data_IF_310362400861
#
_entry.id   IF_310362400861
#
_cell.length_a   1.000
_cell.length_b   1.000
_cell.length_c   1.000
_cell.angle_alpha   90.00
_cell.angle_beta   90.00
_cell.angle_gamma   90.00
#
_symmetry.space_group_name_H-M   'P 1'
#
loop_
_entity.id
_entity.type
_entity.pdbx_description
1 polymer ?
#
# COMPACT_ATOMS: atom_id res chain seq x y z
N UNK A 1 -2.27 37.74 -52.18
CA UNK A 1 -2.16 37.38 -53.64
C UNK A 1 -0.93 36.64 -54.05
N UNK A 2 -0.95 35.87 -54.26
CA UNK A 2 0.72 35.02 -55.18
C UNK A 2 1.74 34.48 -54.11
N UNK A 3 2.01 33.73 -53.30
CA UNK A 3 2.20 32.17 -54.16
C UNK A 3 3.92 32.19 -54.57
N UNK A 4 4.71 31.73 -53.66
CA UNK A 4 5.86 30.52 -53.91
C UNK A 4 7.14 30.95 -55.19
N UNK A 5 7.84 30.30 -54.32
CA UNK A 5 9.05 29.22 -54.63
C UNK A 5 10.47 29.11 -53.62
N UNK A 6 9.95 27.60 -53.21
CA UNK A 6 11.07 26.65 -52.82
C UNK A 6 12.88 26.93 -51.82
N UNK A 7 13.28 26.80 -50.86
CA UNK A 7 13.93 25.59 -51.08
C UNK A 7 14.43 24.66 -49.42
N UNK A 8 13.72 23.48 -49.75
CA UNK A 8 13.94 22.38 -48.51
C UNK A 8 15.80 22.34 -48.05
N UNK A 9 15.90 23.00 -46.99
CA UNK A 9 17.22 22.41 -46.42
C UNK A 9 17.06 20.92 -45.85
N UNK A 10 17.59 19.76 -46.14
CA UNK A 10 17.96 18.73 -45.39
C UNK A 10 19.02 19.19 -44.38
N UNK A 11 18.97 19.03 -43.12
CA UNK A 11 19.97 19.69 -42.74
C UNK A 11 20.70 18.07 -41.92
N UNK A 12 21.87 17.37 -42.14
CA UNK A 12 22.32 16.52 -41.52
C UNK A 12 22.95 17.13 -40.45
N UNK A 13 22.16 16.25 -39.27
CA UNK A 13 22.58 16.09 -37.91
C UNK A 13 24.32 15.88 -37.89
N UNK A 14 25.05 16.12 -37.47
CA UNK A 14 26.50 15.81 -37.20
C UNK A 14 26.38 14.32 -36.18
N UNK A 15 26.94 12.96 -36.05
CA UNK A 15 27.56 12.46 -35.48
C UNK A 15 28.78 13.12 -34.57
N UNK A 16 28.29 13.30 -33.23
CA UNK A 16 29.09 13.80 -32.38
C UNK A 16 28.31 13.49 -31.12
N UNK A 17 27.05 13.17 -31.08
CA UNK A 17 26.47 12.26 -30.04
C UNK A 17 26.91 10.92 -29.30
N UNK A 18 27.70 10.01 -29.72
CA UNK A 18 28.02 9.22 -29.84
C UNK A 18 29.26 8.89 -28.91
N UNK A 19 30.25 9.85 -28.79
CA UNK A 19 31.66 10.31 -27.85
C UNK A 19 31.21 11.04 -26.53
N UNK A 20 30.06 11.51 -26.25
CA UNK A 20 29.54 12.41 -25.20
C UNK A 20 28.45 11.16 -23.92
N UNK A 21 28.34 10.58 -25.14
CA UNK A 21 27.33 9.27 -24.56
C UNK A 21 28.33 8.31 -24.01
N UNK A 22 28.99 7.86 -24.51
CA UNK A 22 30.23 7.33 -24.24
C UNK A 22 31.28 7.73 -23.17
N UNK A 23 31.71 8.83 -22.70
CA UNK A 23 32.06 9.54 -22.16
C UNK A 23 31.36 9.49 -20.22
N UNK A 24 30.29 9.95 -20.53
CA UNK A 24 29.15 9.60 -19.40
C UNK A 24 28.73 8.72 -18.55
N UNK A 25 29.29 7.38 -19.60
CA UNK A 25 28.87 5.52 -19.24
C UNK A 25 30.24 5.74 -18.58
N UNK A 26 31.20 5.72 -19.45
CA UNK A 26 32.81 5.98 -18.46
C UNK A 26 32.56 6.39 -17.34
N UNK A 27 31.92 7.82 -17.03
CA UNK A 27 31.98 8.21 -15.90
C UNK A 27 31.43 7.93 -14.64
N UNK A 28 30.35 7.39 -15.24
CA UNK A 28 28.85 6.73 -13.99
C UNK A 28 29.32 5.23 -13.38
N UNK A 29 30.33 4.58 -14.27
CA UNK A 29 31.12 3.49 -13.88
C UNK A 29 32.18 3.58 -12.39
N UNK A 30 33.04 4.41 -13.12
CA UNK A 30 34.05 5.05 -12.56
C UNK A 30 33.47 5.77 -11.07
N UNK A 31 32.31 6.14 -11.13
CA UNK A 31 31.72 6.67 -9.67
C UNK A 31 31.40 5.56 -9.07
N UNK A 32 30.27 4.40 -9.46
CA UNK A 32 30.23 2.98 -8.84
C UNK A 32 31.50 1.89 -8.25
N UNK A 33 32.53 2.34 -9.20
CA UNK A 33 33.57 1.37 -8.40
C UNK A 33 34.11 1.97 -7.41
N UNK A 34 34.33 3.22 -7.16
CA UNK A 34 35.24 3.78 -5.83
C UNK A 34 34.11 3.88 -4.87
N UNK A 35 33.12 3.53 -4.96
CA UNK A 35 32.18 3.56 -3.66
C UNK A 35 32.25 2.06 -3.48
N UNK A 36 32.89 0.94 -3.66
CA UNK A 36 33.04 -0.18 -3.08
C UNK A 36 33.54 -0.47 -1.73
N UNK A 37 33.61 -0.89 -0.44
CA UNK A 37 34.21 -1.38 0.21
C UNK A 37 35.38 -1.98 -0.17
N UNK A 38 36.93 -1.07 0.43
CA UNK A 38 38.40 -1.47 -0.29
C UNK A 38 38.26 -3.22 0.18
N UNK A 39 38.28 -4.42 -1.09
CA UNK A 39 38.89 -5.20 -0.73
C UNK A 39 40.16 -5.63 -1.69
N UNK A 40 41.19 -6.35 -0.93
CA UNK A 40 42.15 -6.38 -1.42
C UNK A 40 42.65 -7.01 -3.36
N UNK A 41 43.31 -6.19 -3.42
CA UNK A 41 44.16 -6.18 -4.75
C UNK A 41 45.04 -7.40 -4.90
N UNK A 42 45.19 -8.24 -6.09
CA UNK A 42 46.24 -8.58 -6.40
C UNK A 42 47.10 -7.82 -7.66
N UNK A 43 48.52 -8.02 -7.59
CA UNK A 43 49.07 -7.56 -8.35
C UNK A 43 49.06 -8.10 -9.81
N UNK A 44 49.19 -7.66 -10.84
CA UNK A 44 50.09 -7.21 -11.87
C UNK A 44 49.84 -6.78 -13.40
N UNK A 45 50.47 -5.99 -13.44
CA UNK A 45 50.04 -5.06 -14.68
C UNK A 45 51.29 -5.78 -15.65
N UNK A 46 50.36 -5.40 -17.58
CA UNK A 46 51.36 -5.61 -18.46
C UNK A 46 50.52 -6.23 -19.77
N UNK A 47 50.41 -5.69 -20.72
CA UNK A 47 50.58 -5.17 -21.85
C UNK A 47 49.66 -4.11 -22.77
N UNK A 48 50.19 -3.18 -23.01
CA UNK A 48 49.63 -2.23 -24.13
C UNK A 48 49.94 -2.86 -25.56
N UNK A 49 48.87 -3.24 -26.31
CA UNK A 49 49.33 -3.22 -28.15
C UNK A 49 48.53 -3.26 -28.58
N UNK A 50 48.94 -1.57 -29.54
CA UNK A 50 48.03 -1.30 -30.38
C UNK A 50 48.09 -1.36 -31.77
N UNK A 51 46.64 -2.18 -32.36
CA UNK A 51 47.05 -1.82 -33.92
C UNK A 51 45.73 -2.27 -34.50
N UNK A 52 45.03 -1.26 -35.82
CA UNK A 52 43.81 -1.72 -36.84
C UNK A 52 42.65 -0.74 -36.46
N UNK A 53 42.21 -0.03 -37.25
CA UNK A 53 40.75 0.43 -37.92
C UNK A 53 40.06 -0.40 -38.15
N UNK A 54 39.54 -1.44 -37.06
CA UNK A 54 38.22 -2.58 -37.00
C UNK A 54 37.07 -0.76 -36.80
N UNK A 55 35.79 -1.24 -37.10
CA UNK A 55 34.59 -0.60 -37.14
C UNK A 55 34.21 -0.44 -35.23
N UNK A 56 33.98 0.62 -34.89
CA UNK A 56 33.24 0.95 -33.80
C UNK A 56 32.45 -0.56 -33.17
N UNK A 57 32.49 -1.22 -32.03
CA UNK A 57 31.53 -2.09 -31.67
C UNK A 57 30.37 -1.08 -30.87
N UNK A 58 29.31 -1.20 -31.61
CA UNK A 58 27.58 -0.63 -31.01
C UNK A 58 27.79 -1.54 -29.85
N UNK A 59 27.21 -0.35 -28.95
CA UNK A 59 27.62 -0.68 -27.66
C UNK A 59 27.01 -1.75 -26.00
N UNK A 60 27.21 -3.28 -26.41
CA UNK A 60 26.40 -3.64 -24.89
C UNK A 60 26.62 -3.22 -24.05
N UNK A 61 26.38 -1.71 -23.55
CA UNK A 61 26.58 -1.15 -22.22
C UNK A 61 25.04 -0.66 -22.05
N UNK A 62 24.30 -0.20 -22.85
CA UNK A 62 22.77 -0.14 -22.77
C UNK A 62 21.99 -1.02 -21.69
N UNK A 63 22.00 -2.02 -22.66
CA UNK A 63 21.74 -3.53 -21.39
C UNK A 63 22.22 -3.99 -20.56
N UNK A 64 23.43 -3.61 -20.61
CA UNK A 64 23.98 -3.85 -19.01
C UNK A 64 23.68 -2.58 -17.60
N UNK A 65 23.66 -1.18 -18.55
CA UNK A 65 23.01 -0.55 -17.66
C UNK A 65 21.77 -0.68 -16.78
N UNK A 66 21.19 -1.13 -18.29
CA UNK A 66 19.62 -1.34 -17.70
C UNK A 66 19.27 -2.54 -16.60
N UNK A 67 20.28 -3.88 -16.69
CA UNK A 67 19.91 -4.86 -16.33
C UNK A 67 21.10 -4.63 -14.80
N UNK A 68 21.54 -3.71 -15.02
CA UNK A 68 22.35 -3.69 -13.35
C UNK A 68 21.43 -2.26 -12.59
N UNK A 69 20.46 -1.64 -13.20
CA UNK A 69 19.65 -0.77 -12.44
C UNK A 69 18.12 -1.78 -12.73
N UNK A 70 17.99 -2.46 -13.20
CA UNK A 70 16.98 -3.62 -12.79
C UNK A 70 17.50 -4.63 -11.75
N UNK A 71 18.09 -5.13 -11.67
CA UNK A 71 18.52 -6.35 -10.88
C UNK A 71 18.32 -6.23 -9.30
N UNK A 72 18.29 -4.73 -8.81
CA UNK A 72 18.36 -4.28 -7.32
C UNK A 72 16.65 -4.09 -7.01
N UNK A 73 16.02 -3.79 -8.21
CA UNK A 73 14.04 -3.46 -8.37
C UNK A 73 14.00 -5.04 -7.97
N UNK A 74 14.48 -6.10 -8.73
CA UNK A 74 13.64 -7.34 -8.57
C UNK A 74 13.69 -7.92 -7.99
N UNK A 75 15.02 -7.57 -6.35
CA UNK A 75 15.01 -8.34 -5.42
C UNK A 75 13.92 -8.23 -4.06
N UNK A 76 13.00 -7.54 -4.90
CA UNK A 76 11.61 -7.50 -3.97
C UNK A 76 10.43 -8.44 -3.89
N UNK A 77 10.27 -8.78 -2.19
CA UNK A 77 8.83 -9.52 -2.08
C UNK A 77 7.47 -8.75 -3.00
N UNK A 78 7.22 -9.58 -3.97
CA UNK A 78 5.67 -8.86 -4.13
C UNK A 78 4.40 -8.28 -2.97
N UNK A 79 4.86 -6.99 -3.01
CA UNK A 79 3.64 -6.45 -2.06
C UNK A 79 1.96 -6.94 -2.75
N UNK A 80 1.13 -7.33 -1.38
CA UNK A 80 0.22 -7.85 -1.89
C UNK A 80 -1.30 -7.28 -2.22
N UNK A 81 -0.85 -5.96 -2.60
CA UNK A 81 -2.02 -4.90 -2.30
C UNK A 81 -2.65 -4.76 -3.40
N UNK A 82 -3.18 -5.09 -4.35
CA UNK A 82 -3.80 -5.06 -5.36
C UNK A 82 -4.63 -5.67 -5.75
N UNK A 83 -6.36 -4.83 -5.64
CA UNK A 83 -7.59 -5.15 -6.14
C UNK A 83 -7.93 -6.08 -7.15
N UNK A 84 -6.83 -5.21 -8.33
CA UNK A 84 -6.32 -5.91 -9.40
C UNK A 84 -4.96 -5.73 -9.75
N UNK A 85 -3.79 -6.19 -9.90
CA UNK A 85 -2.53 -5.97 -10.20
C UNK A 85 -2.25 -5.07 -10.92
N UNK A 86 -1.74 -3.89 -11.34
CA UNK A 86 -1.09 -3.48 -11.98
C UNK A 86 0.03 -4.27 -12.96
N UNK A 87 0.05 -4.56 -14.10
CA UNK A 87 0.84 -5.33 -15.17
C UNK A 87 2.40 -4.96 -14.45
N UNK A 88 2.67 -4.93 -13.28
CA UNK A 88 4.32 -4.74 -13.06
C UNK A 88 4.81 -5.97 -13.61
N UNK A 89 5.59 -5.19 -14.83
CA UNK A 89 6.45 -5.76 -15.57
C UNK A 89 8.11 -5.72 -15.37
N UNK A 90 8.14 -7.01 -14.41
CA UNK A 90 9.67 -7.57 -14.16
C UNK A 90 9.79 -8.37 -14.39
N UNK A 91 10.88 -8.65 -15.07
CA UNK A 91 11.40 -9.88 -15.44
C UNK A 91 12.55 -9.83 -17.19
N UNK A 92 13.68 -10.66 -16.96
CA UNK A 92 13.79 -10.02 -18.17
C UNK A 92 13.59 -11.34 -19.86
N UNK A 93 12.42 -11.57 -19.78
CA UNK A 93 11.92 -12.49 -20.89
C UNK A 93 10.65 -11.95 -20.82
N UNK A 94 10.13 -11.44 -22.04
CA UNK A 94 8.73 -11.37 -22.50
C UNK A 94 8.22 -9.98 -22.33
N UNK A 95 9.14 -9.14 -21.40
CA UNK A 95 8.79 -8.10 -21.68
C UNK A 95 8.20 -7.14 -22.51
N UNK A 96 8.82 -7.12 -23.70
CA UNK A 96 7.78 -6.56 -24.47
C UNK A 96 6.41 -7.06 -25.05
N UNK A 97 6.45 -8.46 -25.24
CA UNK A 97 5.20 -8.61 -25.45
C UNK A 97 4.07 -8.52 -24.01
N UNK A 98 4.36 -7.88 -22.82
CA UNK A 98 3.39 -8.19 -21.60
C UNK A 98 3.13 -6.61 -22.17
N UNK A 99 4.01 -5.79 -22.01
CA UNK A 99 4.25 -4.18 -22.61
C UNK A 99 3.15 -4.04 -23.53
N UNK A 100 3.10 -4.41 -24.85
CA UNK A 100 2.21 -4.88 -25.98
C UNK A 100 0.88 -5.49 -25.70
N UNK A 101 0.52 -6.07 -24.84
CA UNK A 101 -0.76 -6.82 -23.88
C UNK A 101 -1.05 -5.21 -23.14
N UNK A 102 -0.38 -4.88 -22.58
CA UNK A 102 -0.76 -4.15 -21.60
C UNK A 102 -1.66 -2.84 -22.01
N UNK A 103 -1.19 -2.43 -23.58
CA UNK A 103 -1.10 -1.27 -24.18
C UNK A 103 -3.06 -1.28 -24.74
N UNK A 104 -2.82 -2.41 -24.57
CA UNK A 104 -4.63 -2.73 -25.44
C UNK A 104 -5.78 -2.98 -24.02
N UNK A 105 -5.59 -3.31 -23.04
CA UNK A 105 -6.48 -3.58 -21.90
C UNK A 105 -6.12 -3.43 -20.50
N UNK A 106 -5.23 -2.83 -20.06
CA UNK A 106 -5.15 -3.14 -18.90
C UNK A 106 -5.66 -2.20 -18.22
N UNK A 107 -6.29 -2.11 -17.11
CA UNK A 107 -6.95 -1.11 -16.04
C UNK A 107 -6.27 0.40 -15.72
N UNK A 108 -5.25 -0.17 -15.20
CA UNK A 108 -3.86 0.58 -15.23
C UNK A 108 -2.92 -0.08 -15.38
N UNK A 109 -1.71 0.93 -15.90
CA UNK A 109 -0.33 0.35 -16.36
C UNK A 109 0.88 1.07 -15.58
N UNK A 110 1.53 0.69 -14.53
CA UNK A 110 3.02 1.01 -14.03
C UNK A 110 4.09 1.23 -14.86
N UNK A 111 5.18 1.62 -15.23
CA UNK A 111 5.99 1.25 -15.59
C UNK A 111 7.04 2.23 -15.59
N UNK A 112 8.45 1.57 -14.77
CA UNK A 112 9.50 2.10 -14.17
C UNK A 112 10.74 1.85 -15.36
N UNK A 113 11.63 2.77 -15.42
CA UNK A 113 12.92 2.15 -16.43
C UNK A 113 13.31 3.06 -17.80
N UNK A 114 13.43 2.56 -18.51
CA UNK A 114 13.96 3.50 -19.84
C UNK A 114 13.01 3.87 -21.10
N UNK A 115 13.05 4.99 -21.17
CA UNK A 115 12.76 5.64 -22.35
C UNK A 115 13.66 6.09 -23.33
N UNK A 116 12.97 6.03 -24.76
CA UNK A 116 13.95 7.10 -25.66
C UNK A 116 13.54 7.51 -26.83
N UNK A 117 12.96 8.66 -27.42
CA UNK A 117 12.92 9.83 -28.38
C UNK A 117 13.51 9.09 -29.78
N UNK A 118 13.36 8.79 -30.81
CA UNK A 118 13.82 8.02 -31.68
C UNK A 118 12.45 8.94 -33.01
N UNK A 119 13.10 9.28 -33.84
CA UNK A 119 12.51 9.74 -35.20
C UNK A 119 11.14 10.54 -34.98
N UNK A 120 10.86 11.35 -33.67
CA UNK A 120 9.91 12.23 -33.77
C UNK A 120 8.67 10.99 -32.60
N UNK A 121 8.99 10.15 -32.27
CA UNK A 121 8.09 9.32 -31.42
C UNK A 121 8.25 8.85 -30.44
N UNK A 122 7.88 8.59 -28.88
CA UNK A 122 8.19 7.84 -27.80
C UNK A 122 8.19 6.33 -27.75
N UNK A 123 9.43 6.17 -27.16
CA UNK A 123 9.64 4.50 -26.86
C UNK A 123 9.87 3.79 -25.39
N UNK A 124 9.55 2.92 -25.46
CA UNK A 124 9.69 2.44 -24.16
C UNK A 124 10.73 1.36 -24.40
N UNK A 125 12.12 1.24 -23.16
CA UNK A 125 12.81 -0.03 -23.54
C UNK A 125 12.49 -1.26 -22.52
N UNK A 126 12.24 -2.28 -23.16
CA UNK A 126 12.15 -3.65 -22.73
C UNK A 126 13.14 -3.60 -22.00
N UNK A 127 13.62 -4.97 -20.96
CA UNK A 127 14.71 -5.52 -20.41
C UNK A 127 15.05 -6.32 -21.57
N UNK A 128 14.39 -6.99 -22.22
CA UNK A 128 14.72 -7.91 -23.34
C UNK A 128 15.13 -7.60 -24.60
N UNK A 129 15.36 -5.98 -24.72
CA UNK A 129 15.76 -5.53 -26.00
C UNK A 129 16.93 -5.69 -26.71
N UNK A 130 17.62 -6.19 -27.66
CA UNK A 130 18.29 -6.61 -28.36
C UNK A 130 19.22 -5.05 -28.87
N UNK A 131 18.32 -4.15 -28.89
CA UNK A 131 19.58 -2.82 -28.81
C UNK A 131 18.35 -1.13 -29.04
N UNK A 132 18.68 -0.11 -29.26
CA UNK A 132 18.13 0.73 -29.16
C UNK A 132 18.11 1.35 -30.87
N UNK A 133 18.77 0.65 -32.09
CA UNK A 133 18.74 0.56 -33.01
C UNK A 133 17.78 -0.35 -34.03
N UNK A 134 17.12 -0.92 -32.86
CA UNK A 134 15.85 -1.63 -33.75
C UNK A 134 14.76 -1.67 -33.06
N UNK A 135 14.04 -0.66 -33.51
CA UNK A 135 12.91 -0.19 -33.30
C UNK A 135 11.88 -1.27 -32.78
N UNK A 136 11.61 -2.15 -33.84
CA UNK A 136 10.87 -3.23 -33.62
C UNK A 136 10.69 -4.03 -32.47
N UNK A 137 12.02 -4.05 -31.44
CA UNK A 137 11.91 -4.30 -29.99
C UNK A 137 11.80 -3.49 -29.22
N UNK A 138 11.36 -2.22 -29.64
CA UNK A 138 10.60 -1.21 -28.70
C UNK A 138 9.06 -1.46 -28.22
N UNK A 139 8.98 -0.93 -27.57
CA UNK A 139 7.48 -0.34 -27.38
C UNK A 139 6.81 0.85 -27.43
N UNK A 140 6.36 1.38 -28.63
CA UNK A 140 5.65 2.58 -29.33
C UNK A 140 4.86 2.77 -28.47
N UNK A 141 4.61 4.28 -27.31
CA UNK A 141 3.47 4.65 -26.36
C UNK A 141 2.71 5.82 -27.63
N UNK A 142 3.03 5.77 -29.26
CA UNK A 142 1.78 6.17 -29.66
C UNK A 142 0.59 4.64 -30.08
N UNK A 143 -0.70 5.57 -29.79
CA UNK A 143 -1.97 5.44 -29.96
C UNK A 143 -2.03 3.64 -28.91
N UNK A 144 -1.06 4.75 -27.37
CA UNK A 144 -1.61 3.51 -26.43
C UNK A 144 -2.96 3.17 -26.16
N UNK A 145 -3.28 2.77 -25.43
CA UNK A 145 -5.02 2.41 -25.18
C UNK A 145 -4.63 2.63 -23.22
N UNK A 146 -5.88 3.03 -23.03
CA UNK A 146 -5.77 2.98 -21.10
C UNK A 146 -4.79 3.98 -19.99
N UNK A 147 -5.01 3.88 -19.28
CA UNK A 147 -4.16 4.82 -18.08
C UNK A 147 -2.58 4.59 -18.05
N UNK A 148 -2.09 5.44 -17.89
CA UNK A 148 -0.30 4.90 -17.76
C UNK A 148 0.31 5.52 -16.54
N UNK A 149 1.22 5.36 -16.32
CA UNK A 149 2.22 5.80 -14.99
C UNK A 149 3.27 5.11 -15.33
N UNK A 150 4.10 6.51 -15.60
CA UNK A 150 5.24 6.43 -16.03
C UNK A 150 6.54 7.28 -15.13
N UNK A 151 7.87 5.88 -14.98
CA UNK A 151 8.93 7.19 -14.29
C UNK A 151 9.85 6.26 -15.06
N UNK A 152 10.51 7.48 -16.03
CA UNK A 152 11.78 6.88 -16.53
C UNK A 152 12.56 7.82 -16.86
N UNK A 153 13.56 7.51 -16.73
CA UNK A 153 14.94 7.57 -17.65
C UNK A 153 15.37 7.99 -19.35
N UNK A 154 15.36 8.91 -19.18
CA UNK A 154 15.40 9.36 -21.10
C UNK A 154 16.40 10.36 -20.66
N UNK A 155 17.89 9.89 -21.00
CA UNK A 155 18.96 10.41 -21.01
C UNK A 155 19.36 11.22 -22.61
N UNK A 156 18.64 11.22 -23.37
CA UNK A 156 18.32 11.91 -24.82
C UNK A 156 16.76 12.33 -25.21
N UNK A 157 16.41 13.33 -25.55
CA UNK A 157 15.16 14.16 -25.91
C UNK A 157 14.57 13.87 -25.08
N UNK A 158 14.65 13.95 -23.60
CA UNK A 158 13.18 14.47 -22.63
C UNK A 158 12.36 15.09 -22.92
N UNK A 159 13.26 16.41 -23.04
CA UNK A 159 11.93 17.58 -23.47
C UNK A 159 11.12 17.09 -24.86
N UNK A 160 11.61 16.60 -25.76
CA UNK A 160 10.56 16.26 -27.00
C UNK A 160 10.00 14.84 -26.58
N UNK A 161 10.31 13.88 -25.59
CA UNK A 161 9.56 13.07 -24.94
C UNK A 161 8.52 13.34 -24.27
N UNK A 162 8.32 14.89 -23.46
CA UNK A 162 7.51 15.09 -22.81
C UNK A 162 6.66 15.95 -23.96
N UNK A 163 6.78 16.37 -24.79
CA UNK A 163 6.09 17.23 -25.46
C UNK A 163 5.10 16.14 -26.52
N UNK A 164 5.86 15.11 -26.86
CA UNK A 164 5.03 13.89 -27.33
C UNK A 164 4.12 13.43 -26.17
N UNK A 165 4.10 13.24 -25.53
CA UNK A 165 3.16 13.17 -24.38
C UNK A 165 2.51 13.64 -23.76
N UNK A 166 2.82 15.17 -23.96
CA UNK A 166 1.07 16.35 -23.66
C UNK A 166 0.67 15.78 -24.83
N UNK A 167 1.04 16.01 -25.89
CA UNK A 167 0.89 16.23 -27.33
C UNK A 167 -0.36 14.87 -27.38
N UNK A 168 0.29 13.60 -27.65
CA UNK A 168 0.09 12.02 -28.35
C UNK A 168 -0.08 11.76 -27.74
N UNK A 169 0.02 11.32 -25.99
CA UNK A 169 0.34 10.44 -24.92
C UNK A 169 -1.38 10.07 -24.67
N UNK A 170 -1.62 8.88 -23.46
CA UNK A 170 -2.78 8.39 -23.18
C UNK A 170 -3.67 9.92 -22.41
N UNK A 171 -4.90 9.43 -22.56
CA UNK A 171 -5.52 9.83 -21.71
C UNK A 171 -5.61 10.71 -20.63
N UNK A 172 -5.55 9.76 -19.68
CA UNK A 172 -5.43 9.41 -18.34
C UNK A 172 -3.58 8.71 -18.14
N UNK A 173 -2.83 10.11 -17.92
CA UNK A 173 -1.18 10.06 -17.72
C UNK A 173 -0.92 10.53 -16.30
N UNK A 174 0.33 9.90 -15.38
CA UNK A 174 0.81 10.45 -14.90
C UNK A 174 2.29 10.02 -14.90
N UNK A 175 3.56 10.94 -15.27
CA UNK A 175 4.32 10.53 -15.70
C UNK A 175 5.65 11.58 -15.72
N UNK A 176 6.75 10.84 -14.87
CA UNK A 176 8.10 11.58 -14.59
C UNK A 176 9.19 11.06 -15.56
N UNK A 177 10.07 12.31 -15.83
CA UNK A 177 10.75 12.02 -16.99
C UNK A 177 11.96 12.53 -16.45
N UNK A 178 13.37 11.88 -16.13
CA UNK A 178 14.37 12.25 -15.66
C UNK A 178 15.23 12.23 -16.63
N UNK A 179 16.30 13.02 -16.79
CA UNK A 179 17.06 13.24 -18.20
C UNK A 179 18.80 12.38 -17.28
N UNK A 180 18.56 12.32 -16.22
CA UNK A 180 19.94 11.90 -15.58
C UNK A 180 19.42 10.66 -14.56
N UNK A 181 20.46 9.59 -14.26
CA UNK A 181 20.49 9.06 -13.43
C UNK A 181 20.27 8.84 -11.66
N UNK A 182 21.31 10.33 -11.87
CA UNK A 182 20.82 11.21 -9.95
C UNK A 182 19.69 11.27 -9.99
N UNK A 183 18.76 12.30 -11.11
CA UNK A 183 17.83 12.46 -10.98
C UNK A 183 16.93 11.64 -10.35
N UNK A 184 16.90 10.08 -11.55
CA UNK A 184 15.79 9.31 -11.63
C UNK A 184 15.66 8.58 -10.19
N UNK A 185 17.08 8.03 -9.63
CA UNK A 185 17.08 7.43 -8.65
C UNK A 185 16.76 8.14 -7.50
N UNK A 186 17.02 9.63 -7.45
CA UNK A 186 16.78 10.63 -6.56
C UNK A 186 16.78 11.16 -4.75
N UNK A 187 17.42 9.48 -4.53
CA UNK A 187 17.66 9.07 -2.53
C UNK A 187 19.09 8.78 -2.98
N UNK A 188 19.59 9.30 -1.53
CA UNK A 188 21.18 8.73 -1.11
C UNK A 188 20.89 7.24 -0.35
N UNK A 189 19.66 6.62 -0.15
CA UNK A 189 19.17 5.73 0.42
C UNK A 189 19.60 4.64 -0.85
N UNK A 190 19.85 3.69 -1.44
CA UNK A 190 19.75 2.09 -1.84
C UNK A 190 18.61 1.68 -1.96
N UNK A 191 17.61 1.52 -2.81
CA UNK A 191 16.49 0.72 -2.13
C UNK A 191 15.35 1.68 -2.64
N UNK A 192 15.58 2.96 -2.62
CA UNK A 192 13.90 3.63 -2.80
C UNK A 192 14.04 4.75 -3.76
N UNK A 193 13.64 4.74 -4.53
CA UNK A 193 12.74 5.78 -5.90
C UNK A 193 12.19 6.86 -5.46
N UNK A 194 12.88 7.84 -5.13
CA UNK A 194 11.78 9.35 -4.68
C UNK A 194 10.10 9.23 -5.59
N UNK A 195 10.01 8.82 -6.73
CA UNK A 195 8.84 8.44 -7.38
C UNK A 195 8.21 7.26 -6.37
N UNK A 196 8.40 6.06 -6.60
CA UNK A 196 7.72 5.25 -6.07
C UNK A 196 7.20 5.46 -4.53
N UNK A 197 8.33 6.01 -3.44
CA UNK A 197 7.82 6.21 -2.16
C UNK A 197 6.49 7.26 -1.99
N UNK A 198 6.63 8.65 -3.09
CA UNK A 198 5.53 9.82 -2.74
C UNK A 198 4.43 9.07 -3.69
N UNK A 199 4.62 7.74 -4.51
CA UNK A 199 3.44 6.96 -4.88
C UNK A 199 3.07 6.44 -3.84
N UNK A 200 3.67 5.66 -3.57
CA UNK A 200 2.99 4.65 -1.83
C UNK A 200 2.53 5.62 -1.17
N UNK A 201 2.84 6.84 -0.77
CA UNK A 201 2.67 7.63 0.04
C UNK A 201 1.16 8.51 0.09
N UNK A 202 1.17 8.55 -1.51
CA UNK A 202 -0.11 8.90 -1.49
C UNK A 202 -1.36 7.84 -1.64
N UNK A 203 -0.99 6.85 -2.12
CA UNK A 203 -2.11 5.64 -2.40
C UNK A 203 -1.87 4.93 -0.33
N UNK A 204 -1.35 5.70 0.23
CA UNK A 204 -1.60 5.19 2.04
C UNK A 204 -2.34 6.32 2.17
N UNK A 205 -3.21 7.40 1.75
CA UNK A 205 -4.06 8.26 2.33
C UNK A 205 -3.56 9.04 2.65
N UNK A 206 -2.06 9.93 2.21
CA UNK A 206 -1.75 11.21 2.87
C UNK A 206 -2.04 12.42 2.03
N UNK A 207 -3.09 13.13 3.25
CA UNK A 207 -3.68 14.34 3.03
C UNK A 207 -3.88 15.16 1.84
N UNK A 208 -2.34 15.57 1.89
CA UNK A 208 -2.19 16.34 0.78
C UNK A 208 -2.32 16.43 -0.46
N UNK A 209 -2.19 14.49 -0.70
CA UNK A 209 -2.38 13.91 -2.04
C UNK A 209 -3.88 13.50 -2.35
N UNK A 210 -4.61 13.72 -1.81
CA UNK A 210 -6.41 13.79 -1.66
C UNK A 210 -6.83 14.78 -2.40
N UNK A 211 -8.06 14.84 -3.12
CA UNK A 211 -8.62 15.85 -3.72
C UNK A 211 -9.98 15.55 -2.73
N UNK A 212 -10.66 16.25 -2.18
CA UNK A 212 -12.20 16.24 -1.10
C UNK A 212 -12.13 14.49 -0.82
N UNK A 213 -10.91 14.14 -0.35
CA UNK A 213 -10.57 12.61 -0.02
C UNK A 213 -10.53 11.81 -0.89
N UNK A 214 -10.39 11.95 -2.04
CA UNK A 214 -10.24 10.65 -3.29
C UNK A 214 -9.13 11.18 -3.85
N UNK A 215 -8.39 9.76 -4.07
CA UNK A 215 -6.84 10.19 -4.32
C UNK A 215 -6.82 9.57 -6.12
N UNK A 216 -6.87 10.78 -6.90
CA UNK A 216 -6.80 10.83 -8.10
C UNK A 216 -5.41 10.80 -9.15
N UNK A 217 -5.23 11.04 -10.39
CA UNK A 217 -3.69 10.54 -10.48
C UNK A 217 -3.42 12.13 -11.07
N UNK A 218 -4.22 13.45 -10.90
CA UNK A 218 -4.00 14.82 -10.99
C UNK A 218 -4.01 15.32 -9.57
N UNK A 219 -4.26 15.01 -8.51
CA UNK A 219 -4.12 15.07 -7.09
C UNK A 219 -2.55 14.48 -6.76
N UNK A 220 -2.59 13.64 -6.61
CA UNK A 220 -1.24 12.44 -6.85
C UNK A 220 -0.45 13.48 -7.38
N UNK A 221 0.12 13.84 -8.76
CA UNK A 221 0.38 14.78 -9.41
C UNK A 221 0.99 16.22 -8.60
N UNK A 222 -0.03 16.55 -8.60
CA UNK A 222 0.30 18.03 -7.70
C UNK A 222 0.64 17.63 -6.29
N UNK A 223 0.06 16.92 -5.55
CA UNK A 223 1.39 16.59 -4.45
C UNK A 223 3.19 16.04 -4.65
N UNK A 224 2.90 15.16 -5.58
CA UNK A 224 4.36 15.25 -6.00
C UNK A 224 5.28 16.66 -6.74
N UNK A 225 4.64 17.39 -7.45
CA UNK A 225 4.72 18.37 -7.82
C UNK A 225 5.18 19.35 -6.64
N UNK A 226 4.29 19.32 -5.34
CA UNK A 226 4.58 20.07 -4.26
C UNK A 226 5.69 20.01 -3.62
N UNK A 227 5.67 18.36 -3.67
CA UNK A 227 7.07 18.17 -2.58
C UNK A 227 8.19 17.77 -3.56
N UNK A 228 8.53 19.00 -4.30
CA UNK A 228 9.84 19.43 -5.07
C UNK A 228 10.44 17.79 -6.06
N UNK A 229 9.01 17.09 -6.25
CA UNK A 229 9.11 16.07 -7.39
C UNK A 229 8.18 16.39 -8.80
N UNK A 230 8.77 17.35 -10.09
CA UNK A 230 7.95 17.63 -11.22
C UNK A 230 7.49 16.70 -11.62
N UNK A 231 6.48 15.86 -12.48
CA UNK A 231 5.44 15.21 -12.69
C UNK A 231 4.76 15.66 -13.62
N UNK A 232 4.61 15.24 -15.09
CA UNK A 232 3.27 15.58 -15.82
C UNK A 232 1.73 14.67 -15.62
N UNK A 233 0.98 15.63 -15.04
CA UNK A 233 -0.65 14.79 -14.28
C UNK A 233 -1.60 15.03 -15.89
N UNK A 234 -2.14 14.07 -16.31
CA UNK A 234 -3.34 14.51 -17.31
C UNK A 234 -4.58 13.23 -17.14
N UNK A 235 -5.22 13.68 -17.37
CA UNK A 235 -6.95 12.92 -17.23
C UNK A 235 -7.39 12.83 -15.95
N UNK A 236 -8.38 12.45 -15.89
CA UNK A 236 -8.86 12.46 -14.31
C UNK A 236 -9.20 11.13 -14.16
N UNK A 237 -8.40 9.82 -13.45
CA UNK A 237 -8.44 8.91 -12.87
C UNK A 237 -8.42 8.95 -11.55
N UNK A 238 -9.90 8.57 -11.07
CA UNK A 238 -9.69 7.70 -9.48
C UNK A 238 -9.11 6.60 -9.13
N UNK A 239 -7.93 6.92 -8.18
CA UNK A 239 -7.05 5.45 -8.04
C UNK A 239 -7.55 4.96 -6.51
N UNK A 240 -7.56 5.63 -5.83
CA UNK A 240 -8.59 5.37 -4.40
C UNK A 240 -9.47 6.40 -4.07
N UNK A 241 -10.35 5.89 -3.44
CA UNK A 241 -11.66 6.35 -2.75
C UNK A 241 -11.56 6.48 -1.49
N UNK A 242 -11.06 7.74 -0.60
CA UNK A 242 -11.20 7.85 0.68
C UNK A 242 -12.21 8.85 1.30
N UNK A 243 -13.31 9.40 0.36
CA UNK A 243 -14.36 9.82 0.82
C UNK A 243 -15.38 9.00 2.22
N UNK A 244 -15.03 7.91 1.41
CA UNK A 244 -16.03 6.86 2.00
C UNK A 244 -15.21 6.57 3.58
N UNK A 245 -15.14 7.45 4.61
CA UNK A 245 -14.27 7.72 6.04
C UNK A 245 -14.91 6.16 6.71
N UNK A 246 -14.01 5.28 6.92
CA UNK A 246 -14.48 4.42 8.05
C UNK A 246 -14.03 5.23 9.65
N UNK A 247 -13.24 6.22 9.51
CA UNK A 247 -12.68 6.79 10.75
C UNK A 247 -12.44 8.08 10.77
N UNK A 248 -12.97 8.92 9.39
CA UNK A 248 -12.88 9.96 9.66
C UNK A 248 -14.17 10.87 10.18
N UNK A 249 -15.12 10.21 10.89
CA UNK A 249 -16.26 10.67 12.00
C UNK A 249 -15.39 10.66 13.27
N UNK A 250 -14.74 9.78 13.69
CA UNK A 250 -13.65 10.01 14.72
C UNK A 250 -12.63 10.94 14.67
N UNK A 251 -12.36 11.39 13.65
CA UNK A 251 -11.83 13.09 13.89
C UNK A 251 -12.62 14.19 14.99
N UNK A 252 -13.38 13.49 15.52
CA UNK A 252 -14.06 13.75 16.73
C UNK A 252 -12.85 14.40 18.43
N UNK A 253 -11.90 13.48 18.06
CA UNK A 253 -10.84 13.36 18.94
C UNK A 253 -9.49 13.77 19.31
N UNK A 254 -9.38 14.25 18.21
CA UNK A 254 -7.74 14.90 17.83
C UNK A 254 -6.57 13.49 18.61
N UNK A 255 -7.24 12.48 18.62
CA UNK A 255 -6.33 11.51 19.20
C UNK A 255 -5.93 10.50 18.02
N UNK A 256 -5.04 9.98 17.80
CA UNK A 256 -4.04 9.08 17.08
C UNK A 256 -4.65 7.75 17.63
N UNK A 257 -5.49 7.40 16.81
CA UNK A 257 -5.88 6.07 16.52
C UNK A 257 -4.83 4.88 16.55
N UNK A 258 -4.26 3.73 17.35
CA UNK A 258 -3.39 3.20 17.42
C UNK A 258 -3.54 1.65 16.87
N UNK A 259 -4.49 1.20 17.41
CA UNK A 259 -5.33 -0.08 16.96
C UNK A 259 -6.85 0.22 16.55
N UNK A 260 -7.55 -1.02 16.08
CA UNK A 260 -9.11 -1.12 16.18
C UNK A 260 -9.20 -2.78 16.67
N UNK A 261 -10.58 -2.87 16.63
CA UNK A 261 -10.72 -4.03 17.29
C UNK A 261 -12.69 -4.28 16.70
N UNK A 262 -12.88 -5.73 17.26
CA UNK A 262 -13.99 -6.24 17.13
C UNK A 262 -14.23 -6.69 18.69
N UNK A 263 -15.38 -6.97 19.23
CA UNK A 263 -15.89 -7.55 20.24
C UNK A 263 -17.50 -8.11 19.74
N UNK A 264 -17.10 -9.31 20.34
CA UNK A 264 -18.53 -10.13 21.26
C UNK A 264 -18.11 -10.76 22.68
N UNK A 265 -19.62 -11.03 23.26
CA UNK A 265 -20.03 -11.24 24.40
C UNK A 265 -21.03 -12.25 24.04
N UNK A 266 -20.98 -13.64 25.17
CA UNK A 266 -21.69 -14.27 25.16
C UNK A 266 -21.80 -14.67 26.69
N UNK A 267 -22.97 -15.45 27.22
CA UNK A 267 -22.59 -15.73 28.40
C UNK A 267 -22.51 -17.33 28.27
N UNK A 268 -21.65 -17.26 30.26
CA UNK A 268 -20.96 -18.38 30.45
C UNK A 268 -21.50 -18.54 31.86
N UNK A 269 -21.92 -20.09 31.73
CA UNK A 269 -21.99 -20.33 33.52
C UNK A 269 -20.81 -20.86 34.22
N UNK A 270 -20.35 -20.45 35.27
CA UNK A 270 -19.41 -20.49 36.38
C UNK A 270 -19.26 -21.99 36.19
N UNK A 271 -20.02 -23.05 36.12
CA UNK A 271 -19.91 -24.09 36.16
C UNK A 271 -19.55 -24.99 35.24
N UNK A 272 -19.42 -24.40 33.57
CA UNK A 272 -18.86 -24.66 32.82
C UNK A 272 -17.35 -24.32 32.61
N UNK A 273 -16.64 -23.81 33.35
CA UNK A 273 -15.19 -23.25 33.79
C UNK A 273 -14.55 -24.19 35.14
N UNK A 274 -15.73 -24.01 35.92
CA UNK A 274 -15.17 -24.27 37.72
C UNK A 274 -16.26 -25.60 37.86
N UNK A 275 -15.85 -26.57 36.88
CA UNK A 275 -16.31 -27.76 37.11
C UNK A 275 -16.44 -28.65 38.25
N UNK A 276 -15.75 -28.39 39.39
CA UNK A 276 -15.76 -28.88 40.88
C UNK A 276 -15.84 -28.29 41.93
N UNK A 277 -16.45 -26.91 41.73
CA UNK A 277 -17.10 -25.83 42.50
C UNK A 277 -18.42 -26.33 43.36
N UNK A 278 -17.98 -26.43 44.59
CA UNK A 278 -18.71 -26.76 45.78
C UNK A 278 -19.34 -25.49 46.25
N UNK A 279 -20.61 -25.46 47.66
CA UNK A 279 -21.25 -24.60 48.29
C UNK A 279 -20.58 -23.18 47.41
N UNK A 280 -21.38 -22.51 46.26
CA UNK A 280 -21.46 -21.13 46.33
C UNK A 280 -21.91 -20.29 47.18
N UNK A 281 -22.52 -19.99 48.12
CA UNK A 281 -23.02 -19.81 49.01
C UNK A 281 -21.72 -19.45 49.94
N UNK A 282 -20.19 -19.96 49.76
CA UNK A 282 -19.03 -19.33 50.64
C UNK A 282 -18.53 -18.34 49.83
N UNK A 283 -18.73 -18.25 48.66
CA UNK A 283 -17.64 -17.40 47.75
C UNK A 283 -18.41 -16.15 47.46
N UNK A 284 -17.79 -14.93 47.70
CA UNK A 284 -17.72 -13.78 46.89
C UNK A 284 -18.15 -13.61 45.59
N UNK A 285 -18.89 -12.97 44.81
CA UNK A 285 -19.03 -12.68 43.32
C UNK A 285 -17.80 -12.34 42.61
N UNK A 286 -16.39 -11.53 43.30
CA UNK A 286 -15.24 -11.25 42.39
C UNK A 286 -14.38 -12.41 42.91
N UNK A 287 -14.42 -13.20 44.18
CA UNK A 287 -13.69 -14.66 44.10
C UNK A 287 -13.89 -15.59 43.39
N UNK A 288 -15.40 -15.82 42.96
CA UNK A 288 -16.00 -16.59 41.83
C UNK A 288 -15.18 -15.97 40.29
N UNK A 289 -15.40 -14.89 40.03
CA UNK A 289 -14.70 -14.27 38.58
C UNK A 289 -13.19 -14.16 38.44
N UNK A 290 -12.51 -14.48 39.67
CA UNK A 290 -11.26 -14.43 39.69
C UNK A 290 -10.57 -15.75 39.13
N UNK A 291 -11.27 -16.82 39.67
CA UNK A 291 -11.51 -18.05 39.91
C UNK A 291 -11.54 -18.35 38.62
N UNK A 292 -13.14 -18.25 37.49
CA UNK A 292 -13.52 -18.44 36.47
C UNK A 292 -12.55 -17.51 35.69
N UNK A 293 -11.46 -16.30 35.35
CA UNK A 293 -10.83 -15.78 34.74
C UNK A 293 -9.30 -16.88 34.86
N UNK A 294 -8.78 -17.58 35.80
CA UNK A 294 -7.53 -18.11 35.78
C UNK A 294 -7.96 -19.38 35.28
N UNK A 295 -9.07 -20.00 35.35
CA UNK A 295 -9.49 -21.28 34.62
C UNK A 295 -9.70 -21.16 33.41
N UNK A 296 -9.57 -20.01 32.34
CA UNK A 296 -10.40 -19.74 31.17
C UNK A 296 -9.46 -20.80 30.17
N UNK A 297 -7.95 -20.71 30.10
CA UNK A 297 -7.09 -21.19 29.73
C UNK A 297 -7.27 -22.22 29.37
N UNK A 298 -7.46 -23.37 30.26
CA UNK A 298 -7.59 -24.67 30.40
C UNK A 298 -9.20 -25.01 29.33
N UNK A 299 -10.38 -23.85 29.85
CA UNK A 299 -11.38 -24.41 29.15
C UNK A 299 -11.52 -23.98 27.65
N UNK A 300 -11.06 -22.81 27.50
CA UNK A 300 -10.81 -22.49 25.89
C UNK A 300 -9.81 -23.53 25.04
N UNK A 301 -8.98 -24.19 25.44
CA UNK A 301 -8.19 -24.93 24.90
C UNK A 301 -8.13 -24.86 23.54
N UNK A 302 -9.25 -26.27 23.65
CA UNK A 302 -9.81 -26.75 22.26
C UNK A 302 -10.30 -25.60 20.83
N UNK A 303 -11.24 -24.93 21.59
CA UNK A 303 -11.57 -23.14 20.99
C UNK A 303 -10.23 -22.91 20.58
N UNK A 304 -9.62 -22.26 21.12
CA UNK A 304 -8.21 -21.39 20.74
C UNK A 304 -7.51 -22.30 19.74
N UNK A 305 -7.73 -23.79 19.65
CA UNK A 305 -6.70 -24.55 18.88
C UNK A 305 -7.48 -24.43 17.42
N UNK A 306 -8.52 -24.36 17.32
CA UNK A 306 -9.31 -24.47 16.61
C UNK A 306 -9.29 -22.91 15.73
N UNK A 307 -9.90 -22.05 16.68
CA UNK A 307 -9.96 -20.96 15.92
C UNK A 307 -8.09 -20.27 15.33
N UNK A 308 -7.73 -20.58 16.11
CA UNK A 308 -5.93 -20.54 15.57
C UNK A 308 -5.66 -21.04 14.31
N UNK A 309 -6.30 -21.99 14.10
CA UNK A 309 -6.10 -23.12 12.94
C UNK A 309 -6.72 -22.50 11.84
N UNK A 310 -8.08 -21.98 12.08
CA UNK A 310 -8.85 -21.36 10.95
C UNK A 310 -8.41 -20.26 10.68
N UNK A 311 -8.40 -19.04 11.38
CA UNK A 311 -7.66 -18.33 10.99
C UNK A 311 -6.30 -17.82 10.44
N UNK A 312 -5.60 -19.41 10.32
CA UNK A 312 -4.40 -19.29 10.21
C UNK A 312 -4.79 -19.65 8.75
N UNK A 313 -5.41 -20.88 8.26
CA UNK A 313 -5.67 -20.67 6.87
C UNK A 313 -6.45 -19.58 5.82
N UNK A 314 -7.40 -19.10 6.62
CA UNK A 314 -8.37 -17.50 6.53
C UNK A 314 -7.18 -16.76 5.60
N UNK A 315 -5.89 -16.21 6.26
CA UNK A 315 -4.99 -15.58 6.16
C UNK A 315 -3.77 -15.81 5.16
N UNK A 316 -3.14 -17.34 5.06
CA UNK A 316 -3.00 -17.85 4.50
C UNK A 316 -1.72 -17.40 5.10
N UNK A 317 -1.46 -17.60 6.74
CA UNK A 317 -0.24 -17.29 7.84
C UNK A 317 0.93 -18.47 7.72
N UNK A 318 2.02 -18.39 8.12
CA UNK A 318 2.80 -19.84 8.20
C UNK A 318 2.39 -19.97 9.98
N UNK A 319 2.85 -21.15 9.85
CA UNK A 319 2.89 -22.11 11.28
C UNK A 319 3.16 -20.69 12.53
N UNK A 320 4.66 -20.52 12.49
CA UNK A 320 5.35 -19.76 13.63
C UNK A 320 4.34 -17.99 13.66
N UNK A 321 3.49 -18.07 12.56
CA UNK A 321 3.03 -16.23 12.65
C UNK A 321 1.60 -15.91 13.58
N UNK A 322 1.36 -17.16 13.76
CA UNK A 322 -0.36 -17.84 14.87
C UNK A 322 0.03 -18.80 16.15
N UNK A 323 -0.33 -18.16 16.90
CA UNK A 323 0.16 -18.81 18.40
C UNK A 323 -1.09 -18.41 19.29
N UNK A 324 -1.72 -19.69 19.93
CA UNK A 324 -2.39 -20.16 21.05
C UNK A 324 -1.92 -20.11 22.51
N UNK A 325 -1.97 -19.46 23.23
CA UNK A 325 -1.79 -19.22 24.58
C UNK A 325 -2.36 -18.66 25.38
N UNK A 326 -2.71 -19.44 26.45
CA UNK A 326 -3.73 -18.95 27.80
C UNK A 326 -4.81 -18.95 27.14
N UNK A 327 -5.10 -17.69 26.82
CA UNK A 327 -6.51 -16.90 27.10
C UNK A 327 -6.30 -16.08 25.84
N UNK A 328 -5.48 -16.35 25.03
CA UNK A 328 -4.86 -15.39 23.93
C UNK A 328 -4.79 -16.15 22.71
N UNK A 329 -4.71 -15.58 21.47
CA UNK A 329 -4.39 -15.75 20.53
C UNK A 329 -3.76 -14.43 19.74
N UNK A 330 -2.33 -15.06 19.71
CA UNK A 330 -1.57 -14.08 18.76
C UNK A 330 -0.96 -14.21 17.78
N UNK A 331 -1.11 -12.97 16.80
CA UNK A 331 -0.46 -13.26 14.96
C UNK A 331 -0.59 -11.73 14.41
N UNK A 332 0.50 -12.43 13.80
CA UNK A 332 1.10 -10.77 13.12
C UNK A 332 0.26 -9.77 12.75
N UNK A 333 0.60 -8.85 13.47
CA UNK A 333 -0.41 -7.37 13.38
C UNK A 333 -1.67 -7.76 14.08
N UNK A 334 -1.82 -8.39 15.06
CA UNK A 334 -3.00 -8.95 15.93
C UNK A 334 -3.39 -9.71 17.39
N UNK A 335 -4.07 -9.53 17.72
CA UNK A 335 -4.36 -10.59 19.22
C UNK A 335 -6.27 -10.67 19.29
N UNK A 336 -6.18 -11.89 19.90
CA UNK A 336 -7.84 -11.93 20.52
C UNK A 336 -7.36 -12.12 21.82
N UNK A 337 -8.17 -12.07 22.45
CA UNK A 337 -7.95 -12.22 23.86
C UNK A 337 -9.70 -12.31 24.66
N UNK A 338 -9.33 -13.22 25.82
CA UNK A 338 -10.62 -13.99 26.19
C UNK A 338 -10.86 -13.48 27.63
N UNK A 339 -11.92 -12.58 28.37
CA UNK A 339 -12.36 -12.18 29.66
C UNK A 339 -13.87 -12.58 30.01
N UNK A 340 -13.64 -12.94 31.18
CA UNK A 340 -15.05 -13.13 31.85
C UNK A 340 -15.64 -12.21 32.85
N UNK A 341 -16.57 -11.59 32.96
CA UNK A 341 -16.97 -10.98 33.78
C UNK A 341 -17.69 -11.12 34.57
N UNK A 342 -18.66 -11.78 36.08
CA UNK A 342 -19.57 -11.59 37.05
C UNK A 342 -20.31 -11.26 36.93
N UNK A 343 -21.93 -11.65 36.11
CA UNK A 343 -23.23 -10.98 36.21
C UNK A 343 -23.82 -11.36 38.00
N UNK A 344 -23.58 -12.88 38.14
CA UNK A 344 -24.11 -13.06 39.31
C UNK A 344 -23.05 -14.16 39.88
N UNK A 345 -23.29 -14.61 41.08
CA UNK A 345 -22.39 -15.71 41.56
C UNK A 345 -22.65 -17.24 40.53
N UNK A 346 -23.29 -17.17 39.50
CA UNK A 346 -23.56 -18.63 38.72
C UNK A 346 -23.01 -17.91 37.22
N UNK A 347 -23.41 -17.04 36.85
CA UNK A 347 -23.19 -16.65 35.75
C UNK A 347 -22.99 -15.30 34.88
N UNK A 348 -21.86 -15.34 34.13
CA UNK A 348 -21.76 -13.69 33.77
C UNK A 348 -21.32 -14.07 32.26
N UNK A 349 -20.68 -12.95 31.82
CA UNK A 349 -20.17 -12.65 30.53
C UNK A 349 -18.61 -13.28 30.00
N UNK A 350 -18.45 -13.65 29.15
CA UNK A 350 -17.14 -14.31 28.39
C UNK A 350 -17.43 -13.17 27.33
N UNK A 351 -16.14 -12.24 27.37
CA UNK A 351 -16.11 -11.20 26.14
C UNK A 351 -14.74 -11.78 25.54
N UNK A 352 -14.79 -11.83 23.94
CA UNK A 352 -13.84 -11.95 23.05
C UNK A 352 -13.96 -10.54 22.45
N UNK A 353 -12.35 -10.47 22.70
CA UNK A 353 -11.51 -8.77 21.88
C UNK A 353 -10.86 -9.23 20.68
N UNK A 354 -11.10 -8.55 19.51
CA UNK A 354 -9.92 -8.63 18.66
C UNK A 354 -9.47 -7.48 19.04
N UNK A 355 -8.01 -7.39 18.77
CA UNK A 355 -7.13 -6.36 18.97
C UNK A 355 -6.24 -6.05 16.98
N UNK A 356 -6.56 -5.35 16.01
CA UNK A 356 -5.81 -5.27 14.97
C UNK A 356 -4.73 -3.84 15.18
N UNK A 357 -3.91 -4.07 14.67
CA UNK A 357 -2.61 -3.23 13.98
C UNK A 357 -3.82 -1.85 13.21
N UNK A 358 -3.35 -0.91 13.34
CA UNK A 358 -3.68 0.10 12.21
C UNK A 358 -3.57 -0.33 10.67
N UNK A 359 -2.67 -0.93 10.51
CA UNK A 359 -2.08 -1.84 9.03
C UNK A 359 -3.10 -2.15 9.09
N UNK A 360 -3.70 -2.96 9.30
CA UNK A 360 -4.98 -4.10 8.99
C UNK A 360 -6.10 -3.22 8.24
N UNK A 361 -6.57 -2.22 8.57
CA UNK A 361 -7.02 -1.34 7.58
C UNK A 361 -6.86 -1.41 6.43
N UNK A 362 -5.59 -1.65 5.77
CA UNK A 362 -5.37 -1.91 4.36
C UNK A 362 -5.47 -2.92 4.00
N UNK A 363 -6.28 -3.73 4.18
CA UNK A 363 -6.44 -5.67 4.38
C UNK A 363 -8.34 -5.54 4.23
N UNK A 364 -9.06 -4.39 3.75
CA UNK A 364 -10.52 -4.79 3.78
C UNK A 364 -11.10 -5.86 3.45
N UNK A 365 -10.60 -7.01 2.51
CA UNK A 365 -10.86 -8.27 2.12
C UNK A 365 -10.43 -9.58 3.89
N UNK A 366 -9.65 -9.04 4.05
CA UNK A 366 -9.36 -9.84 5.15
C UNK A 366 -9.84 -10.02 6.37
N UNK A 367 -10.43 -8.64 6.55
CA UNK A 367 -10.99 -8.83 7.63
C UNK A 367 -12.44 -9.78 7.94
N UNK A 368 -13.46 -9.43 6.85
CA UNK A 368 -14.71 -10.47 7.12
C UNK A 368 -13.91 -12.08 7.43
N UNK A 369 -13.01 -12.37 6.63
CA UNK A 369 -12.47 -13.71 6.37
C UNK A 369 -11.91 -13.64 8.07
N UNK A 370 -11.32 -12.81 9.02
CA UNK A 370 -10.55 -13.14 9.84
C UNK A 370 -11.87 -13.34 11.06
N UNK A 371 -12.31 -12.23 11.09
CA UNK A 371 -14.00 -12.13 11.86
C UNK A 371 -14.55 -13.91 11.69
N UNK A 372 -14.85 -14.22 10.63
CA UNK A 372 -15.78 -15.27 10.27
C UNK A 372 -14.85 -16.60 10.87
N UNK A 373 -13.58 -16.32 10.77
CA UNK A 373 -12.48 -17.70 11.16
C UNK A 373 -12.42 -17.56 13.06
N UNK A 374 -13.01 -16.51 13.47
CA UNK A 374 -12.56 -16.40 14.70
C UNK A 374 -13.97 -16.47 15.47
N UNK A 375 -14.99 -16.49 14.75
CA UNK A 375 -16.82 -16.65 14.84
C UNK A 375 -17.53 -15.01 15.51
N UNK A 376 -16.58 -13.85 15.23
CA UNK A 376 -17.46 -12.95 15.68
C UNK A 376 -18.05 -11.87 14.68
N UNK A 377 -19.20 -11.05 15.33
CA UNK A 377 -19.84 -10.19 14.02
C UNK A 377 -19.22 -8.97 14.28
N UNK A 378 -19.42 -8.02 13.43
CA UNK A 378 -19.45 -6.49 13.24
C UNK A 378 -20.87 -5.97 14.05
N UNK A 379 -20.87 -5.79 15.20
CA UNK A 379 -21.47 -5.48 15.96
C UNK A 379 -21.21 -4.30 16.49
N UNK A 380 -19.64 -4.35 17.04
CA UNK A 380 -18.96 -3.76 18.04
C UNK A 380 -17.81 -2.84 17.56
N UNK A 381 -17.21 -2.01 17.02
CA UNK A 381 -16.02 -1.22 16.96
C UNK A 381 -15.00 -1.17 17.99
N UNK A 382 -13.76 -1.37 18.22
CA UNK A 382 -12.88 -0.95 19.12
C UNK A 382 -11.86 -0.16 18.46
N UNK A 383 -11.79 0.96 19.21
CA UNK A 383 -10.42 1.44 18.72
C UNK A 383 -9.73 1.96 20.08
N UNK A 384 -8.16 1.49 19.70
CA UNK A 384 -7.56 2.11 20.53
C UNK A 384 -6.19 3.68 20.39
N UNK A 385 -6.47 4.21 21.42
CA UNK A 385 -5.96 5.53 20.98
C UNK A 385 -4.36 4.92 21.57
N UNK A 386 -3.31 6.39 20.68
CA UNK A 386 -2.23 5.83 20.65
C UNK A 386 -1.18 6.76 22.25
N UNK A 387 -2.53 6.83 23.05
CA UNK A 387 -1.81 7.69 24.48
C UNK A 387 -3.17 7.60 25.42
N UNK A 388 -3.09 8.12 26.04
CA UNK A 388 -4.65 8.39 27.10
C UNK A 388 -5.24 9.40 26.69
N UNK A 389 -6.43 9.33 26.02
CA UNK A 389 -7.57 11.06 26.27
C UNK A 389 -8.32 10.84 27.91
N UNK A 390 -8.70 12.74 27.77
CA UNK A 390 -9.54 12.48 29.15
C UNK A 390 -10.68 12.95 28.30
N UNK A 391 -11.44 11.58 28.72
CA UNK A 391 -12.90 11.50 28.05
C UNK A 391 -14.04 12.54 28.37
N UNK A 392 -14.07 13.70 29.39
CA UNK A 392 -14.59 14.95 29.40
C UNK A 392 -14.11 15.88 28.67
N UNK A 393 -12.95 15.80 27.57
CA UNK A 393 -12.77 16.74 26.68
C UNK A 393 -13.63 16.72 25.17
N UNK A 394 -14.25 15.96 25.56
CA UNK A 394 -14.83 15.07 24.38
C UNK A 394 -16.67 15.76 24.23
N UNK A 395 -16.69 16.28 25.04
CA UNK A 395 -18.32 16.29 25.73
C UNK A 395 -19.03 17.19 24.71
N UNK A 396 -18.11 18.51 24.53
CA UNK A 396 -18.34 19.69 23.31
C UNK A 396 -18.34 19.07 22.14
N UNK A 397 -17.21 18.55 21.72
CA UNK A 397 -17.65 17.75 20.34
C UNK A 397 -18.29 16.97 19.93
N UNK A 398 -18.89 15.85 21.07
CA UNK A 398 -19.94 14.94 21.07
C UNK A 398 -21.37 15.35 20.82
N UNK A 399 -21.84 16.63 21.76
CA UNK A 399 -22.87 17.81 21.78
C UNK A 399 -22.71 18.28 20.91
N UNK A 400 -21.82 19.37 19.92
CA UNK A 400 -22.12 19.81 18.90
C UNK A 400 -22.49 18.62 17.90
N UNK A 401 -22.52 17.59 17.40
CA UNK A 401 -22.37 16.47 16.56
C UNK A 401 -23.83 15.78 16.81
N UNK A 402 -24.74 16.19 18.13
CA UNK A 402 -25.79 15.43 18.34
C UNK A 402 -25.71 14.51 18.88
N UNK A 403 -24.72 14.05 19.61
CA UNK A 403 -24.88 12.84 20.40
C UNK A 403 -25.44 13.31 21.70
N UNK A 404 -26.51 12.49 22.09
CA UNK A 404 -26.53 12.77 23.86
C UNK A 404 -25.71 11.92 24.36
N UNK A 405 -25.40 12.45 25.48
CA UNK A 405 -24.56 12.20 26.74
C UNK A 405 -25.44 11.47 27.53
N UNK A 406 -24.97 10.55 28.24
CA UNK A 406 -26.17 9.14 28.98
C UNK A 406 -24.88 9.41 29.96
N UNK A 407 -24.02 9.64 30.19
CA UNK A 407 -22.77 9.42 32.00
C UNK A 407 -21.85 10.25 31.34
N UNK A 408 -21.22 11.01 32.60
CA UNK A 408 -19.86 11.46 32.38
C UNK A 408 -19.08 11.83 34.16
N UNK A 409 -18.64 10.12 33.61
CA UNK A 409 -17.44 10.22 34.79
C UNK A 409 -16.34 10.49 34.68
N UNK A 410 -15.29 10.73 35.60
CA UNK A 410 -13.80 10.80 35.13
C UNK A 410 -12.96 10.36 34.26
N UNK A 411 -13.08 8.79 34.22
CA UNK A 411 -12.67 8.24 33.05
C UNK A 411 -13.49 7.16 32.09
N UNK A 412 -14.51 7.49 31.99
CA UNK A 412 -15.55 6.88 31.53
C UNK A 412 -16.86 7.94 30.66
N UNK A 413 -16.96 7.81 29.66
CA UNK A 413 -17.99 8.87 28.96
C UNK A 413 -18.74 7.93 27.68
N UNK A 414 -20.32 8.17 28.54
CA UNK A 414 -21.03 7.15 27.66
C UNK A 414 -22.01 8.52 26.75
N UNK A 415 -22.15 7.92 25.31
CA UNK A 415 -23.23 8.77 24.77
C UNK A 415 -23.75 8.01 23.29
N UNK A 416 -24.97 8.65 22.94
CA UNK A 416 -26.19 8.08 21.93
C UNK A 416 -26.76 8.72 21.15
N UNK A 417 -26.17 8.15 19.31
CA UNK A 417 -26.86 8.75 18.63
C UNK A 417 -27.39 7.68 17.10
N UNK A 418 -29.26 7.81 17.29
CA UNK A 418 -29.88 7.02 16.98
C UNK A 418 -29.53 5.61 17.67
N UNK A 419 -29.04 4.90 16.94
CA UNK A 419 -29.18 3.26 17.36
C UNK A 419 -27.70 3.13 17.39
N UNK A 420 -26.80 4.43 16.97
CA UNK A 420 -25.09 4.15 17.73
C UNK A 420 -25.03 4.52 19.26
N UNK A 421 -24.45 4.10 20.06
CA UNK A 421 -24.08 3.76 21.61
C UNK A 421 -22.07 4.10 21.12
N UNK A 422 -21.64 5.07 22.32
CA UNK A 422 -20.87 5.31 22.35
C UNK A 422 -19.94 5.27 23.93
N UNK A 423 -18.88 4.61 23.72
CA UNK A 423 -18.43 4.34 25.47
C UNK A 423 -17.11 4.76 24.71
N UNK A 424 -16.58 5.94 25.75
CA UNK A 424 -14.89 6.36 25.36
C UNK A 424 -14.58 6.25 27.28
N UNK A 425 -13.22 5.47 27.23
CA UNK A 425 -12.06 5.50 28.17
C UNK A 425 -10.74 5.84 27.99
N UNK A 426 -10.19 6.46 28.66
CA UNK A 426 -8.77 6.91 28.45
C UNK A 426 -7.93 6.76 27.27
N UNK A 427 -8.00 4.94 26.94
CA UNK A 427 -7.02 4.35 26.30
C UNK A 427 -8.04 3.84 25.30
N UNK A 428 -9.47 3.72 24.98
CA UNK A 428 -10.17 3.75 24.23
C UNK A 428 -11.57 3.56 23.68
N UNK A 429 -12.21 3.51 22.53
CA UNK A 429 -13.21 3.77 22.50
C UNK A 429 -14.30 2.72 22.04
N UNK A 430 -14.88 2.39 22.79
CA UNK A 430 -16.29 1.00 21.96
C UNK A 430 -17.51 1.81 21.23
N UNK A 431 -17.39 1.47 19.78
CA UNK A 431 -18.64 2.15 19.11
C UNK A 431 -20.00 0.49 19.03
N UNK A 432 -20.61 0.66 19.44
CA UNK A 432 -21.35 -0.40 19.01
C UNK A 432 -22.90 0.11 18.68
N UNK A 433 -23.91 -0.81 18.07
CA UNK A 433 -24.96 -0.31 16.90
C UNK A 433 -24.50 -0.07 15.51
N UNK A 434 -23.31 -0.65 15.07
CA UNK A 434 -22.66 -0.67 13.84
C UNK A 434 -23.47 -1.56 13.08
N UNK A 435 -23.81 -1.08 11.80
CA UNK A 435 -24.35 -1.77 10.43
C UNK A 435 -22.55 -1.82 9.96
N UNK A 436 -22.62 -3.08 9.04
CA UNK A 436 -21.57 -3.34 8.09
C UNK A 436 -21.02 -2.55 6.70
N UNK A 437 -22.24 -2.22 6.87
CA UNK A 437 -22.78 -1.09 5.79
C UNK A 437 -22.42 0.61 6.20
N UNK A 438 -22.09 0.81 7.07
CA UNK A 438 -22.30 2.22 7.75
C UNK A 438 -20.35 2.17 7.89
N UNK A 439 -19.81 0.52 8.12
CA UNK A 439 -18.59 0.76 7.96
C UNK A 439 -17.69 0.38 6.61
N UNK A 440 -18.29 -0.08 6.01
CA UNK A 440 -17.71 -0.15 4.43
C UNK A 440 -18.54 0.65 3.19
N UNK A 441 -19.15 1.44 3.74
CA UNK A 441 -19.89 3.10 2.73
C UNK A 441 -21.19 1.74 2.37
N UNK A 442 -21.84 3.02 2.17
CA UNK A 442 -23.16 2.32 1.48
C UNK A 442 -22.63 1.72 -0.22
N UNK A 443 -22.70 0.49 -0.88
CA UNK A 443 -22.35 0.68 -2.00
C UNK A 443 -23.00 1.38 -3.19
N UNK A 444 -22.03 2.12 -3.81
CA UNK A 444 -22.40 3.56 -4.43
C UNK A 444 -23.45 2.55 -5.98
N UNK A 445 -23.09 0.91 -6.06
CA UNK A 445 -23.37 0.31 -7.49
C UNK A 445 -24.28 -1.08 -7.11
N UNK A 446 -25.32 -1.50 -7.72
CA UNK A 446 -26.03 -3.02 -7.72
C UNK A 446 -24.92 -4.17 -7.55
N UNK A 447 -24.02 -3.72 -7.91
CA UNK A 447 -22.59 -4.43 -8.10
C UNK A 447 -22.11 -4.88 -7.15
N UNK A 448 -21.24 -3.97 -6.65
CA UNK A 448 -20.44 -3.89 -5.32
C UNK A 448 -21.38 -4.26 -4.35
N UNK A 449 -23.18 -4.35 -4.44
CA UNK A 449 -23.99 -4.46 -3.26
C UNK A 449 -23.91 -6.09 -3.41
N UNK A 450 -24.36 -6.76 -5.06
CA UNK A 450 -23.73 -8.01 -4.75
C UNK A 450 -22.89 -8.57 -4.66
N UNK A 451 -21.67 -8.11 -4.94
CA UNK A 451 -20.53 -8.32 -3.93
C UNK A 451 -20.47 -8.58 -2.79
N UNK A 452 -20.61 -7.21 -2.28
CA UNK A 452 -21.02 -7.22 -0.66
C UNK A 452 -21.86 -8.55 0.12
N UNK A 453 -23.26 -8.85 -0.46
CA UNK A 453 -24.22 -9.44 -0.02
C UNK A 453 -23.88 -11.37 -0.58
N UNK A 454 -22.65 -11.37 -1.56
CA UNK A 454 -21.90 -12.29 -2.06
C UNK A 454 -21.05 -13.25 -0.91
N UNK A 455 -20.52 -12.26 -0.12
CA UNK A 455 -19.48 -12.28 0.84
C UNK A 455 -20.25 -12.45 2.54
N UNK A 456 -21.85 -12.15 2.60
CA UNK A 456 -22.59 -12.54 3.96
C UNK A 456 -23.46 -13.73 3.48
#
# INVERSE_FOLDING_TARGET
MVLLKKRYCRGRVPVRSSRLAKALVQRLAWTMEKNKPLGVLPENASAFGLEGPGAAPVLPEAGRLAKALVDPLQAQPQSPYFVNPPALFTGPQGTQKRLAQAKVGAALTLVTGLGVWLEGEAYLVPSDSAGLDQPQTLVSLAGWQGPLVLDLLVPEGAMAFKEFLQAQGPSELLARISETAEEFLGSLLPHKNRFAQLWATGLEGEPLALDQGILTLPSLGGFMTTKGLPVLARGVLGLVDFSAGILDPLGLLGAKISAFGALDRRTLRVKEVLTEIKHWQAYSQKQIEYSVNHNLGPYLKEELGQKACELRKALGLAIGEVEAQGVEIHFTGGRVEYSYLGEDKKTGQLTQTLWLESSWARHPLALPKMLEALGLEWGTLLLGFGGPVEPKRLLAGLAAKGWSVSSELEEQLLAAKGPLRLQVEPDWLELSGLRLTLLLGEPKSQQSLKELLSLL
#
